data_IF_569361650976
#
_entry.id   IF_569361650976
#
_cell.length_a   1.000
_cell.length_b   1.000
_cell.length_c   1.000
_cell.angle_alpha   90.00
_cell.angle_beta   90.00
_cell.angle_gamma   90.00
#
_symmetry.space_group_name_H-M   'P 1'
#
loop_
_entity.id
_entity.type
_entity.pdbx_description
1 polymer ?
#
# COMPACT_ATOMS: atom_id res chain seq x y z
N UNK A 1 26.74 -0.04 -42.91
CA UNK A 1 25.99 -1.22 -42.24
C UNK A 1 24.76 -0.95 -40.73
N UNK A 2 23.55 -0.12 -41.52
CA UNK A 2 22.69 -0.93 -41.04
C UNK A 2 22.64 -2.73 -40.46
N UNK A 3 21.67 -2.45 -39.46
CA UNK A 3 19.83 -2.74 -39.48
C UNK A 3 19.55 -2.28 -38.24
N UNK A 4 18.20 -1.47 -37.95
CA UNK A 4 16.92 -0.97 -38.21
C UNK A 4 15.90 -2.10 -37.76
N UNK A 5 14.94 -2.16 -36.80
CA UNK A 5 13.65 -2.54 -36.88
C UNK A 5 12.79 -1.19 -36.37
N UNK A 6 12.57 -0.54 -37.73
CA UNK A 6 11.12 -0.73 -37.96
C UNK A 6 9.75 -0.40 -36.78
N UNK A 7 9.91 0.77 -36.38
CA UNK A 7 8.45 1.92 -36.16
C UNK A 7 7.61 1.71 -36.94
N UNK A 8 6.34 1.12 -37.18
CA UNK A 8 5.35 0.90 -37.98
C UNK A 8 4.36 2.03 -37.65
N UNK A 9 4.47 3.14 -38.30
CA UNK A 9 3.76 4.72 -38.59
C UNK A 9 2.29 3.67 -38.65
N UNK A 10 1.33 3.82 -37.54
CA UNK A 10 -0.58 4.05 -37.56
C UNK A 10 -0.75 5.40 -37.82
N UNK A 11 -1.85 5.43 -38.69
CA UNK A 11 -2.38 6.47 -38.89
C UNK A 11 -3.46 7.22 -37.78
N UNK A 12 -2.61 7.79 -36.88
CA UNK A 12 -3.35 8.70 -35.53
C UNK A 12 -4.82 8.56 -36.00
N UNK A 13 -5.29 7.84 -35.38
CA UNK A 13 -6.89 8.20 -34.95
C UNK A 13 -6.91 9.30 -33.67
N UNK A 14 -8.20 9.71 -33.77
CA UNK A 14 -8.79 10.91 -32.74
C UNK A 14 -8.25 10.39 -31.16
N UNK A 15 -9.10 9.04 -31.21
CA UNK A 15 -8.44 8.15 -29.85
C UNK A 15 -7.12 8.30 -29.07
N UNK A 16 -6.30 8.03 -30.02
CA UNK A 16 -5.02 8.32 -29.76
C UNK A 16 -4.41 9.34 -28.93
N UNK A 17 -4.95 10.53 -30.00
CA UNK A 17 -4.10 11.94 -29.26
C UNK A 17 -5.03 12.10 -27.99
N UNK A 18 -6.40 11.63 -28.16
CA UNK A 18 -7.43 11.51 -27.06
C UNK A 18 -6.59 10.78 -25.39
N UNK A 19 -6.09 9.76 -26.07
CA UNK A 19 -5.62 9.42 -25.08
C UNK A 19 -3.85 9.77 -24.33
N UNK A 20 -3.54 10.05 -25.63
CA UNK A 20 -2.17 10.74 -25.00
C UNK A 20 -2.35 11.99 -24.34
N UNK A 21 -3.42 12.77 -24.63
CA UNK A 21 -3.84 14.62 -23.90
C UNK A 21 -4.03 13.83 -22.50
N UNK A 22 -5.07 12.71 -22.12
CA UNK A 22 -5.86 12.71 -21.25
C UNK A 22 -4.44 12.01 -20.26
N UNK A 23 -3.38 11.01 -20.79
CA UNK A 23 -2.34 10.73 -20.04
C UNK A 23 -1.19 11.95 -19.75
N UNK A 24 -0.98 12.91 -20.64
CA UNK A 24 -0.73 14.35 -20.47
C UNK A 24 -1.08 14.96 -19.27
N UNK A 25 -2.62 15.39 -19.04
CA UNK A 25 -3.42 15.66 -18.45
C UNK A 25 -3.20 15.47 -17.03
N UNK A 26 -3.80 13.69 -16.73
CA UNK A 26 -2.49 13.00 -15.87
C UNK A 26 -0.99 13.53 -15.17
N UNK A 27 -0.90 13.59 -16.18
CA UNK A 27 0.67 13.87 -15.71
C UNK A 27 1.45 14.86 -15.58
N UNK A 28 0.39 15.76 -16.02
CA UNK A 28 0.89 17.07 -15.87
C UNK A 28 0.64 17.45 -14.32
N UNK A 29 -0.72 17.23 -14.06
CA UNK A 29 -1.35 17.55 -12.92
C UNK A 29 -0.62 16.54 -11.20
N UNK A 30 -0.30 15.09 -11.60
CA UNK A 30 1.28 14.85 -11.33
C UNK A 30 2.09 15.50 -11.12
N UNK A 31 2.67 16.31 -11.79
CA UNK A 31 3.94 16.97 -12.04
C UNK A 31 3.59 18.35 -11.31
N UNK A 32 2.52 18.97 -11.45
CA UNK A 32 2.65 20.01 -10.53
C UNK A 32 2.02 19.77 -9.40
N UNK A 33 1.72 18.46 -8.82
CA UNK A 33 1.92 17.96 -7.31
C UNK A 33 3.11 17.22 -6.98
N UNK A 34 4.07 17.32 -7.74
CA UNK A 34 5.67 17.03 -7.57
C UNK A 34 6.01 18.68 -7.53
N UNK A 35 5.89 19.44 -8.74
CA UNK A 35 6.61 20.31 -8.19
C UNK A 35 6.27 21.56 -7.02
N UNK A 36 5.14 21.02 -6.60
CA UNK A 36 4.69 21.80 -5.41
C UNK A 36 5.33 21.05 -4.38
N UNK A 37 5.25 19.73 -4.21
CA UNK A 37 5.76 18.99 -3.18
C UNK A 37 7.63 19.66 -2.69
N UNK A 38 8.37 19.65 -4.22
CA UNK A 38 9.65 20.22 -3.95
C UNK A 38 9.54 21.41 -3.62
N UNK A 39 8.90 22.48 -3.39
CA UNK A 39 9.05 23.78 -3.52
C UNK A 39 8.48 23.93 -1.47
N UNK A 40 7.95 22.74 -1.17
CA UNK A 40 7.70 23.03 0.12
C UNK A 40 8.86 21.71 1.03
N UNK A 41 10.17 21.14 0.34
CA UNK A 41 10.95 19.92 0.48
C UNK A 41 10.07 19.13 1.05
N UNK A 42 9.19 18.19 0.67
CA UNK A 42 8.80 17.09 0.56
C UNK A 42 9.36 16.08 0.19
N UNK A 43 9.83 15.37 0.79
CA UNK A 43 10.15 13.91 -0.54
C UNK A 43 9.56 12.70 -0.05
N UNK A 44 9.01 12.15 -0.86
CA UNK A 44 8.16 10.91 -0.46
C UNK A 44 9.00 9.73 -0.80
N UNK A 45 9.08 8.59 0.67
CA UNK A 45 9.91 7.64 0.80
C UNK A 45 10.35 6.54 -0.03
N UNK A 46 11.77 5.95 -0.71
CA UNK A 46 11.71 5.06 -1.25
C UNK A 46 11.85 3.42 0.12
N UNK A 47 11.54 2.50 -0.34
CA UNK A 47 11.93 1.62 0.75
C UNK A 47 13.52 1.49 1.27
N UNK A 48 14.63 1.75 0.36
CA UNK A 48 15.57 2.01 0.31
C UNK A 48 15.57 2.57 1.74
N UNK A 49 15.25 4.16 2.29
CA UNK A 49 15.09 4.85 3.07
C UNK A 49 14.55 4.20 4.24
N UNK A 50 13.71 3.85 4.18
CA UNK A 50 13.29 3.02 5.68
C UNK A 50 14.26 2.51 6.64
N UNK A 51 15.24 1.87 5.83
CA UNK A 51 16.33 1.06 6.20
C UNK A 51 17.47 1.85 6.63
N UNK A 52 17.54 2.88 6.75
CA UNK A 52 18.53 4.14 7.56
C UNK A 52 17.78 4.40 8.68
N UNK A 53 18.86 4.17 9.99
CA UNK A 53 18.31 3.96 11.42
C UNK A 53 17.94 5.31 12.06
N UNK A 54 18.19 6.44 11.46
CA UNK A 54 17.47 7.65 11.42
C UNK A 54 16.06 8.17 10.81
N UNK A 55 15.72 7.85 9.58
CA UNK A 55 14.29 7.63 9.54
C UNK A 55 13.45 6.33 9.86
N UNK A 56 14.29 5.68 10.25
CA UNK A 56 13.23 4.43 11.08
C UNK A 56 12.89 5.00 12.40
N UNK A 57 13.98 5.68 12.77
CA UNK A 57 13.27 6.32 14.51
C UNK A 57 12.68 7.43 14.02
N UNK A 58 12.75 8.75 13.26
CA UNK A 58 11.32 9.10 12.80
C UNK A 58 9.83 8.78 12.73
N UNK A 59 10.31 7.51 12.08
CA UNK A 59 8.96 6.75 11.66
C UNK A 59 8.54 5.98 12.96
N UNK A 60 8.78 5.54 14.02
CA UNK A 60 8.44 5.18 15.02
C UNK A 60 8.10 6.43 15.75
N UNK A 61 8.70 7.09 16.11
CA UNK A 61 8.26 8.55 16.59
C UNK A 61 6.89 9.26 16.17
N UNK A 62 6.40 9.26 14.93
CA UNK A 62 5.70 9.83 14.16
C UNK A 62 4.63 8.58 14.35
N UNK A 63 4.65 7.44 14.42
CA UNK A 63 3.63 6.25 14.52
C UNK A 63 3.16 5.95 16.52
N UNK A 64 4.04 6.04 16.73
CA UNK A 64 3.48 5.97 18.11
C UNK A 64 2.40 7.69 18.57
N UNK A 65 2.72 8.82 18.09
CA UNK A 65 2.14 9.93 18.27
C UNK A 65 0.73 9.40 17.87
N UNK A 66 0.76 8.90 15.86
CA UNK A 66 -0.59 8.63 15.40
C UNK A 66 -1.61 7.74 15.81
N UNK A 67 -0.91 6.45 16.77
CA UNK A 67 -1.63 5.52 17.50
C UNK A 67 -2.44 5.98 19.14
N UNK A 68 -1.97 7.18 19.36
CA UNK A 68 -2.58 8.26 20.17
C UNK A 68 -3.73 8.89 19.84
N UNK A 69 -3.91 9.28 18.90
CA UNK A 69 -5.03 9.94 17.90
C UNK A 69 -6.71 9.06 18.03
N UNK A 70 -7.67 10.31 18.85
CA UNK A 70 -8.88 9.78 19.10
C UNK A 70 -9.82 9.72 18.14
N UNK A 71 -10.27 8.95 17.19
CA UNK A 71 -11.09 8.92 15.68
C UNK A 71 -12.50 8.76 16.76
N UNK A 72 -13.78 9.55 16.25
CA UNK A 72 -15.10 9.26 16.69
C UNK A 72 -15.42 8.37 15.73
N UNK A 73 -15.92 7.45 16.65
CA UNK A 73 -16.68 6.02 15.97
C UNK A 73 -17.00 4.91 16.59
N UNK A 74 -16.85 3.77 16.10
CA UNK A 74 -16.50 2.62 16.92
C UNK A 74 -15.08 2.01 16.80
N UNK A 75 -14.22 1.47 17.91
CA UNK A 75 -12.94 1.74 18.19
C UNK A 75 -13.00 -0.05 18.47
N UNK A 76 -13.98 -0.63 17.18
CA UNK A 76 -13.99 -2.35 17.39
C UNK A 76 -12.57 -2.81 15.93
N UNK A 77 -11.55 -3.41 16.22
CA UNK A 77 -10.22 -3.89 15.21
C UNK A 77 -11.46 -4.46 14.22
N UNK A 78 -11.11 -3.62 12.78
CA UNK A 78 -11.55 -4.08 11.45
C UNK A 78 -10.90 -5.10 10.78
N UNK A 79 -9.79 -5.14 10.84
CA UNK A 79 -8.41 -5.93 10.55
C UNK A 79 -8.86 -7.66 9.90
N UNK A 80 -9.67 -7.93 10.98
CA UNK A 80 -10.29 -9.26 10.92
C UNK A 80 -11.32 -9.56 9.83
N UNK A 81 -12.44 -8.26 9.92
CA UNK A 81 -13.42 -8.15 9.40
C UNK A 81 -13.60 -7.49 7.64
N UNK A 82 -12.66 -6.87 7.18
CA UNK A 82 -12.07 -6.59 5.94
C UNK A 82 -10.95 -7.94 5.29
N UNK A 83 -10.38 -8.71 6.49
CA UNK A 83 -9.88 -9.64 5.81
C UNK A 83 -10.89 -11.03 5.31
N UNK A 84 -12.01 -10.96 6.31
CA UNK A 84 -12.61 -12.02 5.66
C UNK A 84 -13.77 -11.74 4.30
N UNK A 85 -14.15 -10.45 4.23
CA UNK A 85 -14.88 -9.77 3.60
C UNK A 85 -14.31 -9.23 2.19
N UNK A 86 -12.60 -9.64 2.41
CA UNK A 86 -12.07 -9.54 0.92
C UNK A 86 -11.78 -10.96 0.73
N UNK A 87 -11.49 -12.41 1.48
CA UNK A 87 -11.86 -13.40 0.88
C UNK A 87 -12.95 -13.68 0.41
N UNK A 88 -14.38 -13.62 1.05
CA UNK A 88 -15.62 -13.50 0.55
C UNK A 88 -15.28 -13.24 -1.26
N UNK A 89 -14.91 -11.91 -0.87
CA UNK A 89 -14.87 -11.14 -2.96
C UNK A 89 -14.02 -12.00 -3.47
N UNK A 90 -13.17 -12.17 -2.98
CA UNK A 90 -11.62 -12.94 -3.95
C UNK A 90 -12.66 -14.64 -4.21
N UNK A 91 -13.50 -15.32 -3.29
CA UNK A 91 -13.62 -16.47 -3.94
C UNK A 91 -14.77 -16.60 -4.38
N UNK A 92 -15.45 -14.98 -5.05
CA UNK A 92 -16.18 -15.05 -5.81
C UNK A 92 -16.01 -14.46 -7.20
N UNK A 93 -14.53 -14.11 -7.30
CA UNK A 93 -13.84 -14.06 -8.29
C UNK A 93 -13.83 -14.74 -10.00
N UNK A 94 -14.80 -14.62 -11.20
CA UNK A 94 -14.27 -15.47 -12.20
C UNK A 94 -13.23 -14.50 -13.13
N UNK A 95 -12.55 -15.02 -13.61
CA UNK A 95 -11.05 -14.44 -14.75
C UNK A 95 -11.91 -14.87 -15.82
N UNK A 96 -11.55 -14.04 -16.85
CA UNK A 96 -11.91 -14.37 -18.66
C UNK A 96 -11.07 -14.97 -19.02
N UNK A 97 -9.66 -14.48 -18.77
CA UNK A 97 -8.38 -15.16 -19.02
C UNK A 97 -8.43 -16.72 -18.65
N UNK A 98 -8.33 -17.47 -19.72
CA UNK A 98 -7.95 -19.21 -19.11
C UNK A 98 -6.94 -19.01 -18.62
N UNK A 99 -5.74 -19.10 -18.64
CA UNK A 99 -4.87 -19.04 -17.94
C UNK A 99 -5.02 -18.43 -16.21
N UNK A 100 -5.34 -17.48 -15.98
CA UNK A 100 -5.46 -16.78 -14.76
C UNK A 100 -7.16 -17.48 -13.84
N UNK A 101 -7.36 -18.35 -14.82
CA UNK A 101 -9.06 -18.67 -14.29
C UNK A 101 -8.10 -20.15 -13.93
N UNK A 102 -7.22 -20.76 -14.47
CA UNK A 102 -6.64 -21.95 -14.23
C UNK A 102 -6.07 -22.22 -12.99
N UNK A 103 -5.16 -20.95 -12.82
CA UNK A 103 -4.66 -20.58 -11.35
C UNK A 103 -5.50 -20.33 -10.09
N UNK A 104 -6.67 -19.38 -10.83
CA UNK A 104 -7.69 -19.18 -9.28
C UNK A 104 -8.06 -20.10 -8.78
N UNK A 105 -8.43 -21.51 -9.86
CA UNK A 105 -9.28 -22.70 -9.67
C UNK A 105 -8.58 -23.44 -8.66
N UNK A 106 -6.84 -23.35 -8.44
CA UNK A 106 -6.10 -23.83 -7.70
C UNK A 106 -6.38 -23.38 -6.25
N UNK A 107 -6.84 -22.28 -6.16
CA UNK A 107 -6.93 -21.75 -4.55
C UNK A 107 -7.93 -22.16 -3.75
N UNK A 108 -7.57 -22.93 -2.38
CA UNK A 108 -8.31 -23.54 -1.62
C UNK A 108 -8.73 -22.77 -0.83
N UNK A 109 -10.09 -21.79 -1.06
CA UNK A 109 -10.52 -20.32 -0.05
C UNK A 109 -10.82 -20.84 0.90
N UNK A 110 -11.21 -22.06 1.14
CA UNK A 110 -11.84 -22.78 1.96
C UNK A 110 -10.66 -22.94 3.06
N UNK A 111 -10.07 -23.73 2.79
CA UNK A 111 -8.68 -23.46 3.67
C UNK A 111 -7.48 -22.21 4.00
N UNK A 112 -8.12 -21.29 3.15
CA UNK A 112 -7.42 -19.88 3.69
C UNK A 112 -8.07 -19.33 5.22
N UNK A 113 -9.68 -19.76 5.27
CA UNK A 113 -10.69 -19.05 5.73
C UNK A 113 -9.99 -20.01 7.56
N UNK A 114 -10.29 -21.40 6.85
CA UNK A 114 -9.97 -21.80 8.22
C UNK A 114 -8.90 -21.42 8.97
N UNK A 115 -7.83 -21.17 8.10
CA UNK A 115 -6.26 -21.11 8.89
C UNK A 115 -6.56 -19.21 9.55
N UNK A 116 -7.04 -18.35 8.22
CA UNK A 116 -6.98 -17.28 9.00
C UNK A 116 -8.27 -17.43 10.27
N UNK A 117 -8.95 -18.05 10.77
CA UNK A 117 -9.96 -18.54 11.02
C UNK A 117 -9.51 -18.89 13.01
N UNK A 118 -7.98 -19.74 12.40
CA UNK A 118 -7.46 -20.41 13.32
C UNK A 118 -6.37 -19.35 13.95
N UNK A 119 -5.82 -18.99 13.06
CA UNK A 119 -4.59 -17.64 13.18
C UNK A 119 -5.55 -16.36 14.30
N UNK A 120 -6.72 -15.76 13.82
CA UNK A 120 -7.53 -14.79 14.51
C UNK A 120 -7.52 -15.52 15.94
N UNK A 121 -8.34 -17.02 16.31
CA UNK A 121 -8.93 -17.14 17.45
C UNK A 121 -7.29 -17.33 18.59
N UNK A 122 -6.06 -17.81 17.95
CA UNK A 122 -4.84 -18.10 18.71
C UNK A 122 -4.62 -16.10 19.01
N UNK A 123 -4.80 -15.22 18.37
CA UNK A 123 -4.60 -14.12 18.30
C UNK A 123 -5.61 -13.05 19.38
N UNK A 124 -6.30 -13.53 19.44
CA UNK A 124 -7.94 -13.03 20.12
C UNK A 124 -7.24 -13.67 21.23
N UNK A 125 -6.52 -14.35 22.07
CA UNK A 125 -6.04 -14.26 23.59
C UNK A 125 -4.62 -13.36 24.01
N UNK A 126 -4.02 -12.88 23.00
CA UNK A 126 -3.22 -12.06 23.76
C UNK A 126 -3.64 -10.19 24.01
N UNK A 127 -5.15 -10.38 23.95
CA UNK A 127 -5.89 -9.06 23.93
C UNK A 127 -4.77 -7.69 23.74
N UNK A 128 -4.63 -7.96 22.56
CA UNK A 128 -3.40 -7.14 21.80
C UNK A 128 -4.07 -5.78 21.91
N UNK A 129 -3.51 -4.16 22.14
CA UNK A 129 -4.27 -3.31 22.59
C UNK A 129 -4.33 -2.63 20.79
N UNK A 130 -5.58 -2.28 20.62
CA UNK A 130 -6.46 -1.19 19.97
C UNK A 130 -6.63 -0.02 19.64
N UNK A 131 -6.09 0.77 18.26
CA UNK A 131 -5.42 1.47 18.07
C UNK A 131 -6.16 2.04 16.77
N UNK A 132 -6.02 4.11 16.72
CA UNK A 132 -6.10 4.20 15.72
C UNK A 132 -5.09 3.52 14.66
N UNK A 133 -5.34 2.72 13.74
CA UNK A 133 -3.94 2.43 12.68
C UNK A 133 -3.79 2.74 11.20
N UNK A 134 -2.74 2.96 10.51
CA UNK A 134 -2.68 3.61 9.48
C UNK A 134 -3.41 1.92 8.33
N UNK A 135 -2.62 0.80 8.77
CA UNK A 135 -3.17 -0.39 8.07
C UNK A 135 -2.12 -0.53 6.53
N UNK A 136 -1.57 0.74 6.10
CA UNK A 136 -0.50 0.54 5.42
C UNK A 136 0.55 1.43 4.85
N UNK A 137 1.56 1.22 5.92
CA UNK A 137 2.78 2.04 6.17
C UNK A 137 3.93 1.73 4.78
N UNK A 138 3.44 2.03 3.55
CA UNK A 138 4.36 1.08 2.83
C UNK A 138 5.47 2.54 2.47
N UNK A 139 6.62 2.82 2.02
CA UNK A 139 7.67 3.42 1.80
C UNK A 139 6.88 5.06 1.22
N UNK A 140 5.77 4.89 -0.02
CA UNK A 140 5.13 5.54 -0.91
C UNK A 140 3.86 6.35 -0.08
N UNK A 141 3.58 6.20 1.14
CA UNK A 141 2.67 6.92 1.91
C UNK A 141 3.58 7.51 3.68
N UNK A 142 4.89 7.24 3.10
CA UNK A 142 5.61 8.17 3.97
C UNK A 142 6.47 9.39 3.69
N UNK A 143 5.96 10.53 4.04
CA UNK A 143 6.58 11.56 3.66
C UNK A 143 7.43 12.77 4.24
N UNK A 144 8.80 12.57 4.28
CA UNK A 144 9.82 13.87 4.77
C UNK A 144 10.08 14.93 4.75
N UNK A 145 9.71 15.89 5.13
CA UNK A 145 10.93 17.22 4.88
C UNK A 145 11.88 17.07 5.63
N UNK A 146 12.57 17.77 4.57
CA UNK A 146 13.93 17.34 4.88
C UNK A 146 14.82 18.32 5.67
N UNK A 147 14.26 19.59 5.44
CA UNK A 147 14.27 20.92 6.37
C UNK A 147 14.06 20.56 7.72
N UNK A 148 12.98 20.62 8.01
CA UNK A 148 12.61 20.26 9.53
C UNK A 148 13.07 18.74 9.97
N UNK A 149 13.34 18.08 9.23
CA UNK A 149 13.61 16.45 9.72
C UNK A 149 12.03 15.58 10.00
N UNK A 150 11.26 16.09 9.58
CA UNK A 150 9.78 15.94 10.18
C UNK A 150 8.97 14.79 9.08
N UNK A 151 8.70 13.54 9.76
CA UNK A 151 7.92 12.74 8.74
C UNK A 151 6.12 13.05 8.69
N UNK A 152 5.53 12.84 7.56
CA UNK A 152 4.20 12.97 7.53
C UNK A 152 3.51 11.64 7.10
N UNK A 153 2.27 10.73 7.44
CA UNK A 153 1.90 9.84 7.00
C UNK A 153 0.83 10.50 6.11
N UNK A 154 0.07 9.68 4.90
CA UNK A 154 -0.75 10.40 3.59
C UNK A 154 -1.47 8.76 3.22
N UNK A 155 -2.50 9.06 2.49
CA UNK A 155 -3.30 7.96 2.46
C UNK A 155 -3.54 6.99 3.07
N UNK A 156 -4.95 7.60 4.03
CA UNK A 156 -5.04 6.82 5.23
C UNK A 156 -6.64 5.81 4.24
N UNK A 157 -6.88 5.70 3.33
CA UNK A 157 -7.83 5.10 2.70
C UNK A 157 -8.00 3.64 3.51
N UNK A 158 -6.88 3.36 4.25
CA UNK A 158 -7.29 1.92 5.09
C UNK A 158 -7.32 1.88 6.72
N UNK A 159 -7.36 3.31 6.42
CA UNK A 159 -6.95 4.01 8.14
C UNK A 159 -8.55 3.47 8.84
N UNK A 160 -8.14 3.28 9.96
CA UNK A 160 -9.16 2.00 10.79
C UNK A 160 -8.76 1.69 12.64
N UNK A 161 -9.80 1.72 13.45
CA UNK A 161 -9.28 0.89 14.71
C UNK A 161 -8.80 -0.15 14.01
N UNK A 162 -7.18 -0.94 14.59
CA UNK A 162 -7.08 -1.97 14.36
C UNK A 162 -5.88 -2.28 15.96
N UNK A 163 -5.44 -3.59 15.56
CA UNK A 163 -4.37 -3.93 15.85
C UNK A 163 -2.93 -3.20 16.38
N UNK A 164 -2.34 -2.65 17.30
CA UNK A 164 -1.16 -2.03 17.00
C UNK A 164 0.14 -2.87 16.78
N UNK A 165 -0.09 -4.11 17.03
CA UNK A 165 0.87 -4.93 16.40
C UNK A 165 0.77 -5.35 15.05
N UNK A 166 -0.49 -5.54 14.09
CA UNK A 166 -0.18 -5.50 12.92
C UNK A 166 0.17 -4.33 11.85
N UNK A 167 -0.38 -3.47 12.63
CA UNK A 167 0.66 -1.91 11.73
C UNK A 167 1.83 -1.55 11.75
N UNK A 168 2.77 -2.22 13.37
CA UNK A 168 4.25 -2.50 13.10
C UNK A 168 4.68 -3.53 12.37
N UNK A 169 4.16 -5.03 12.25
CA UNK A 169 4.25 -5.49 11.94
C UNK A 169 4.22 -5.58 9.91
N UNK A 170 3.00 -4.92 9.68
CA UNK A 170 2.80 -4.60 8.09
C UNK A 170 3.91 -3.96 7.82
N UNK A 171 4.19 -2.69 8.54
CA UNK A 171 5.22 -1.81 8.51
C UNK A 171 7.17 -2.47 8.08
N UNK A 172 6.93 -3.42 8.73
CA UNK A 172 7.89 -3.97 9.01
C UNK A 172 8.34 -4.90 7.25
N UNK A 173 6.70 -5.34 6.66
CA UNK A 173 6.60 -6.52 5.56
C UNK A 173 6.77 -5.80 4.68
N UNK A 174 6.71 -3.85 4.62
CA UNK A 174 7.51 -3.21 3.71
C UNK A 174 8.84 -3.35 3.08
N UNK A 175 9.60 -3.59 4.31
CA UNK A 175 11.31 -3.27 4.01
C UNK A 175 11.41 -4.13 2.48
N UNK A 176 10.77 -5.71 2.30
CA UNK A 176 10.93 -6.40 1.89
C UNK A 176 11.12 -5.89 0.38
N UNK A 177 10.02 -4.52 0.10
CA UNK A 177 9.63 -3.72 -0.89
C UNK A 177 8.56 -4.42 -1.99
N UNK A 178 8.12 -3.95 -2.91
CA UNK A 178 7.21 -5.10 -4.43
C UNK A 178 7.82 -6.52 -4.68
N UNK A 179 9.05 -6.52 -4.58
CA UNK A 179 9.79 -7.98 -4.92
C UNK A 179 9.98 -9.01 -3.75
N UNK A 180 9.59 -8.18 -3.01
CA UNK A 180 8.88 -9.27 -1.44
C UNK A 180 10.71 -10.00 -1.24
N UNK A 181 11.78 -9.05 -1.48
CA UNK A 181 13.39 -9.67 -0.82
C UNK A 181 13.22 -9.84 0.67
N UNK A 182 12.71 -10.92 1.77
CA UNK A 182 12.53 -11.28 2.56
C UNK A 182 14.03 -11.79 2.79
N UNK A 183 15.24 -12.10 2.39
CA UNK A 183 16.63 -12.59 2.97
C UNK A 183 17.38 -11.20 3.45
N UNK A 184 16.84 -10.05 4.10
CA UNK A 184 17.81 -8.75 4.22
C UNK A 184 18.26 -9.52 5.83
#
# INVERSE_FOLDING_TARGET
MRLQTDCVFFPFSIVSIIHDLVCQFEALDVWRFYEMLLKINLLILCFVDMKEPKIAAEIAKELRKFHQVDIPGSKEPQLWNDIFKFLKKAAALKFEDNEQQKRYVKISFTEIQDEVKELKDLLDILHAPVVYAHNDLLSGNLMLNDLEGKLYFIDFEYGSYSYRGYDIANHFNEYAGFDCDFNL
#
